data_IF_387732430834
#
_entry.id   IF_387732430834
#
_cell.length_a   1.000
_cell.length_b   1.000
_cell.length_c   1.000
_cell.angle_alpha   90.00
_cell.angle_beta   90.00
_cell.angle_gamma   90.00
#
_symmetry.space_group_name_H-M   'P 1'
#
loop_
_entity.id
_entity.type
_entity.pdbx_description
1 polymer ?
#
# COMPACT_ATOMS: atom_id res chain seq x y z
N UNK A 1 1.10 -7.68 -26.36
CA UNK A 1 -0.20 -7.39 -25.68
C UNK A 1 -0.66 -5.93 -25.85
N UNK A 2 -2.07 -5.30 -26.41
CA UNK A 2 -1.93 -3.84 -26.63
C UNK A 2 -3.02 -3.28 -25.48
N UNK A 3 -1.99 -3.23 -24.53
CA UNK A 3 -2.60 -2.58 -23.02
C UNK A 3 -1.48 -1.08 -23.01
N UNK A 4 -2.17 -0.01 -22.63
CA UNK A 4 -1.63 1.19 -22.09
C UNK A 4 -0.98 1.07 -20.99
N UNK A 5 0.26 1.19 -20.81
CA UNK A 5 1.07 1.04 -19.92
C UNK A 5 1.79 2.06 -19.32
N UNK A 6 2.12 2.10 -17.63
CA UNK A 6 2.39 3.57 -17.24
C UNK A 6 3.24 2.79 -15.95
N UNK A 7 4.60 3.73 -15.94
CA UNK A 7 5.72 2.90 -14.82
C UNK A 7 5.13 4.01 -14.03
N UNK A 8 5.82 3.99 -12.67
CA UNK A 8 5.47 4.75 -11.46
C UNK A 8 6.72 4.19 -10.53
N UNK A 9 8.33 4.69 -10.83
CA UNK A 9 9.23 4.76 -9.97
C UNK A 9 9.97 5.55 -8.61
N UNK A 10 9.10 6.20 -8.31
CA UNK A 10 9.07 8.06 -7.60
C UNK A 10 7.81 7.84 -6.88
N UNK A 11 7.59 8.62 -5.73
CA UNK A 11 6.63 9.16 -4.87
C UNK A 11 6.27 10.24 -5.51
N UNK A 12 6.55 11.27 -6.07
CA UNK A 12 6.44 12.23 -6.59
C UNK A 12 5.56 12.31 -7.77
N UNK A 13 5.59 10.85 -8.67
CA UNK A 13 5.08 10.91 -10.03
C UNK A 13 3.33 10.45 -9.78
N UNK A 14 3.22 9.89 -8.55
CA UNK A 14 2.20 8.99 -8.19
C UNK A 14 1.23 9.72 -8.22
N UNK A 15 0.99 11.03 -7.85
CA UNK A 15 -0.39 11.55 -8.07
C UNK A 15 -0.46 11.77 -10.07
N UNK A 16 0.24 12.50 -10.62
CA UNK A 16 -0.02 12.58 -12.25
C UNK A 16 0.12 11.26 -12.80
N UNK A 17 0.63 10.09 -12.50
CA UNK A 17 0.35 8.84 -13.09
C UNK A 17 -1.20 7.96 -12.52
N UNK A 18 -1.03 8.36 -11.35
CA UNK A 18 -2.26 7.68 -10.71
C UNK A 18 -3.67 8.02 -11.74
N UNK A 19 -3.65 9.49 -11.86
CA UNK A 19 -4.89 10.65 -12.11
C UNK A 19 -4.35 9.43 -14.35
N UNK A 20 -3.63 9.90 -14.67
CA UNK A 20 -3.74 9.06 -15.87
C UNK A 20 -4.15 7.64 -16.24
N UNK A 21 -4.09 7.04 -14.85
CA UNK A 21 -4.26 5.50 -14.87
C UNK A 21 -5.95 5.49 -14.62
N UNK A 22 -6.34 6.32 -13.95
CA UNK A 22 -7.81 6.56 -13.37
C UNK A 22 -8.72 7.24 -14.76
N UNK A 23 -7.90 8.06 -15.24
CA UNK A 23 -9.03 8.79 -16.48
C UNK A 23 -8.76 8.08 -17.63
N UNK A 24 -8.24 7.38 -18.17
CA UNK A 24 -7.90 6.08 -19.23
C UNK A 24 -9.12 6.18 -19.61
N UNK A 25 -9.18 5.78 -21.19
CA UNK A 25 -10.27 5.23 -21.47
C UNK A 25 -10.74 4.05 -20.56
N UNK A 26 -12.26 3.87 -20.23
CA UNK A 26 -12.66 2.14 -19.59
C UNK A 26 -12.80 1.59 -20.25
N UNK A 27 -12.96 1.74 -21.74
CA UNK A 27 -13.15 0.69 -23.19
C UNK A 27 -11.94 -0.31 -23.37
N UNK A 28 -10.85 0.50 -23.00
CA UNK A 28 -9.33 -0.05 -23.13
C UNK A 28 -8.72 -0.90 -21.91
N UNK A 29 -7.58 -1.43 -21.99
CA UNK A 29 -6.92 -2.25 -20.98
C UNK A 29 -6.21 -1.61 -20.55
N UNK A 30 -5.51 -0.99 -19.04
CA UNK A 30 -4.49 -0.37 -18.88
C UNK A 30 -3.99 -1.10 -17.54
N UNK A 31 -2.29 -0.78 -17.88
CA UNK A 31 -1.93 -1.66 -16.66
C UNK A 31 -0.82 -0.14 -15.88
N UNK A 32 -1.01 -0.25 -14.52
CA UNK A 32 0.54 0.43 -13.64
C UNK A 32 1.14 -0.37 -12.95
N UNK A 33 2.30 -0.14 -13.54
CA UNK A 33 3.55 -1.05 -12.69
C UNK A 33 4.17 0.15 -11.67
N UNK A 34 3.92 -0.22 -10.28
CA UNK A 34 4.53 1.05 -9.27
C UNK A 34 5.81 -0.04 -8.59
N UNK A 35 6.80 0.36 -8.52
CA UNK A 35 7.89 -0.08 -7.83
C UNK A 35 7.36 0.73 -6.10
N UNK A 36 7.50 -0.44 -5.51
CA UNK A 36 6.92 -0.15 -3.73
C UNK A 36 8.19 -0.41 -2.69
N UNK A 37 8.20 -0.48 -1.96
CA UNK A 37 8.99 -0.75 -0.75
C UNK A 37 9.08 -2.29 -0.43
N UNK A 38 10.29 -2.92 -0.58
CA UNK A 38 9.98 -4.62 -0.24
C UNK A 38 9.30 -5.10 0.92
N UNK A 39 10.57 -4.30 1.75
CA UNK A 39 10.12 -5.00 3.34
C UNK A 39 9.78 -4.27 4.27
N UNK A 40 7.95 -3.84 3.91
CA UNK A 40 6.97 -3.88 4.86
C UNK A 40 6.02 -4.54 5.12
N UNK A 41 5.67 -4.41 6.72
CA UNK A 41 4.84 -5.56 6.95
C UNK A 41 2.96 -4.58 7.24
N UNK A 42 2.47 -5.38 6.85
CA UNK A 42 0.55 -5.11 6.92
C UNK A 42 0.37 -5.02 8.87
N UNK A 43 0.15 -4.11 8.73
CA UNK A 43 0.08 -3.60 10.43
C UNK A 43 -1.64 -2.88 10.35
N UNK A 44 -2.91 -3.09 11.43
CA UNK A 44 -2.23 -4.26 12.29
C UNK A 44 -2.39 -5.34 11.92
N UNK A 45 -1.81 -6.16 12.93
CA UNK A 45 -1.64 -7.51 13.02
C UNK A 45 -2.01 -8.64 14.06
N UNK A 46 -2.81 -9.70 13.60
CA UNK A 46 -3.41 -10.52 15.46
C UNK A 46 -2.46 -11.79 14.90
N UNK A 47 -1.81 -12.20 15.57
CA UNK A 47 -0.46 -13.20 15.71
C UNK A 47 -1.45 -14.37 15.58
N UNK A 48 -0.84 -15.79 15.39
CA UNK A 48 -1.51 -16.89 15.77
C UNK A 48 -2.09 -17.52 17.01
N UNK A 49 -3.24 -17.55 17.48
CA UNK A 49 -3.16 -17.93 18.93
C UNK A 49 -3.44 -16.86 19.76
N UNK A 50 -3.46 -15.48 19.10
CA UNK A 50 -4.06 -14.18 19.86
C UNK A 50 -5.39 -13.98 19.59
N UNK A 51 -5.80 -12.94 20.97
CA UNK A 51 -6.96 -12.66 20.71
C UNK A 51 -7.38 -11.08 20.10
N UNK A 52 -8.69 -10.95 19.09
CA UNK A 52 -8.63 -10.34 18.44
C UNK A 52 -8.10 -8.35 18.94
N UNK A 53 -8.38 -8.26 20.60
CA UNK A 53 -7.42 -6.73 21.08
C UNK A 53 -6.12 -7.23 21.31
N UNK A 54 -5.67 -8.38 21.52
CA UNK A 54 -4.06 -8.31 21.62
C UNK A 54 -3.23 -8.26 19.61
N UNK A 55 -4.20 -7.69 18.85
CA UNK A 55 -3.25 -6.86 17.53
C UNK A 55 -2.52 -6.05 18.06
N UNK A 56 -0.87 -6.28 17.40
CA UNK A 56 0.04 -5.37 17.42
C UNK A 56 -0.32 -4.08 16.45
N UNK A 57 0.14 -3.05 16.61
CA UNK A 57 0.26 -2.02 15.86
C UNK A 57 1.72 -1.53 15.18
N UNK A 58 1.56 -0.41 14.11
CA UNK A 58 2.83 -0.16 13.88
C UNK A 58 3.55 0.44 14.94
N UNK A 59 5.05 0.11 15.26
CA UNK A 59 5.80 1.16 16.07
C UNK A 59 5.58 2.69 16.35
N UNK A 60 5.11 3.31 15.26
CA UNK A 60 5.18 4.33 15.78
C UNK A 60 3.27 4.82 16.38
N UNK A 61 2.98 3.86 16.53
CA UNK A 61 1.30 3.87 17.32
C UNK A 61 1.60 3.52 18.46
N UNK A 62 2.29 2.56 19.03
CA UNK A 62 2.28 2.12 19.83
C UNK A 62 2.23 2.98 21.45
N UNK A 63 1.17 2.50 22.50
CA UNK A 63 1.27 3.58 23.21
C UNK A 63 2.32 3.01 24.29
N UNK A 64 2.87 4.19 25.41
CA UNK A 64 4.10 3.54 26.48
C UNK A 64 4.03 2.25 26.94
N UNK A 65 4.42 2.05 27.27
CA UNK A 65 4.30 0.63 28.21
C UNK A 65 3.52 1.27 29.53
N UNK A 66 2.11 0.87 30.37
CA UNK A 66 1.93 0.81 31.31
C UNK A 66 2.77 0.59 32.30
N UNK A 67 2.92 1.58 33.01
CA UNK A 67 3.59 1.05 34.66
C UNK A 67 2.86 0.33 35.04
N UNK A 68 3.47 -0.99 35.48
CA UNK A 68 3.31 -2.13 36.54
C UNK A 68 3.93 -1.05 37.94
#
# INVERSE_FOLDING_TARGET
MNVHAIRCTRAEDLPAKMKEFLEYDNSKPVLMECVVERNEHVFPMVPAGKALHEQFVHPTLRDPPSKA
#
